data_IF_202941910301
#
_entry.id   IF_202941910301
#
_cell.length_a   1.000
_cell.length_b   1.000
_cell.length_c   1.000
_cell.angle_alpha   90.00
_cell.angle_beta   90.00
_cell.angle_gamma   90.00
#
_symmetry.space_group_name_H-M   'P 1'
#
loop_
_entity.id
_entity.type
_entity.pdbx_description
1 polymer ?
#
# COMPACT_ATOMS: atom_id res chain seq x y z
N UNK A 1 -12.44 -6.79 -6.61
CA UNK A 1 -11.49 -7.12 -7.66
C UNK A 1 -12.52 -8.14 -7.81
N UNK A 2 -12.87 -8.17 -9.39
CA UNK A 2 -13.64 -9.28 -9.71
C UNK A 2 -12.14 -10.72 -10.28
N UNK A 3 -12.23 -11.84 -9.74
CA UNK A 3 -11.46 -12.59 -9.64
C UNK A 3 -11.01 -13.38 -11.50
N UNK A 4 -12.07 -13.40 -12.05
CA UNK A 4 -11.84 -14.02 -13.41
C UNK A 4 -11.22 -12.71 -14.22
N UNK A 5 -11.93 -11.51 -14.43
CA UNK A 5 -11.38 -9.73 -14.80
C UNK A 5 -9.68 -10.45 -14.33
N UNK A 6 -9.26 -10.78 -12.87
CA UNK A 6 -7.73 -10.44 -12.45
C UNK A 6 -6.90 -11.31 -13.22
N UNK A 7 -7.75 -12.58 -13.53
CA UNK A 7 -7.09 -13.78 -14.01
C UNK A 7 -7.14 -13.55 -15.54
N UNK A 8 -7.85 -13.24 -16.41
CA UNK A 8 -7.68 -12.69 -17.43
C UNK A 8 -6.70 -12.03 -18.01
N UNK A 9 -6.47 -10.76 -17.39
CA UNK A 9 -5.73 -9.12 -17.62
C UNK A 9 -4.47 -9.97 -17.20
N UNK A 10 -4.14 -10.99 -16.52
CA UNK A 10 -2.87 -11.95 -16.19
C UNK A 10 -2.06 -12.57 -17.37
N UNK A 11 -3.12 -13.70 -17.67
CA UNK A 11 -2.86 -14.57 -18.70
C UNK A 11 -2.91 -13.46 -20.03
N UNK A 12 -3.53 -12.78 -20.58
CA UNK A 12 -3.12 -11.72 -21.56
C UNK A 12 -1.92 -11.32 -21.31
N UNK A 13 -0.91 -11.09 -20.40
CA UNK A 13 0.30 -10.50 -19.95
C UNK A 13 1.26 -11.62 -19.91
N UNK A 14 1.11 -12.70 -19.92
CA UNK A 14 1.96 -14.00 -19.79
C UNK A 14 0.68 -14.96 -20.27
N UNK A 15 1.12 -15.33 -21.69
CA UNK A 15 -0.26 -16.11 -22.04
C UNK A 15 0.53 -17.82 -21.85
N UNK A 16 1.80 -17.77 -21.39
CA UNK A 16 1.85 -19.27 -21.26
C UNK A 16 2.33 -19.43 -19.94
N UNK A 17 1.58 -18.85 -19.31
CA UNK A 17 1.33 -19.33 -17.30
C UNK A 17 -0.02 -19.48 -17.32
N UNK A 18 -0.41 -20.59 -16.39
CA UNK A 18 -1.87 -20.44 -15.92
C UNK A 18 -1.93 -20.05 -14.72
N UNK A 19 -3.12 -19.01 -14.90
CA UNK A 19 -2.93 -18.11 -13.69
C UNK A 19 -4.43 -19.02 -12.45
N UNK A 20 -4.61 -19.04 -11.66
CA UNK A 20 -5.36 -19.05 -10.67
C UNK A 20 -5.64 -18.22 -9.68
N UNK A 21 -7.02 -17.52 -9.49
CA UNK A 21 -7.23 -15.79 -8.99
C UNK A 21 -8.02 -16.52 -8.00
N UNK A 22 -8.39 -16.47 -6.97
CA UNK A 22 -9.42 -16.35 -5.90
C UNK A 22 -8.77 -15.32 -4.49
N UNK A 23 -10.33 -14.80 -3.86
CA UNK A 23 -10.42 -14.30 -2.71
C UNK A 23 -10.16 -15.35 -1.66
N UNK A 24 -8.99 -14.60 -0.74
CA UNK A 24 -8.75 -15.12 0.64
C UNK A 24 -7.35 -16.50 0.31
N UNK A 25 -7.04 -16.39 -0.90
CA UNK A 25 -6.11 -17.38 -1.57
C UNK A 25 -5.10 -18.08 -0.69
N UNK A 26 -4.82 -17.07 0.45
CA UNK A 26 -3.36 -17.10 1.45
C UNK A 26 -4.14 -18.11 2.84
N UNK A 27 -5.82 -17.96 2.59
CA UNK A 27 -6.08 -19.24 3.10
C UNK A 27 -6.05 -20.84 2.74
N UNK A 28 -6.06 -20.73 1.55
CA UNK A 28 -6.53 -22.12 0.96
C UNK A 28 -5.04 -22.59 0.76
N UNK A 29 -4.08 -21.59 0.13
CA UNK A 29 -2.61 -22.05 -0.36
C UNK A 29 -1.28 -21.73 0.81
N UNK A 30 -0.45 -22.83 1.02
CA UNK A 30 0.21 -22.22 1.53
C UNK A 30 1.17 -21.35 1.31
N UNK A 31 1.52 -21.89 -0.89
CA UNK A 31 2.04 -21.10 -1.07
C UNK A 31 2.27 -19.54 -0.88
N UNK A 32 0.72 -19.46 -1.12
CA UNK A 32 0.22 -17.87 -1.26
C UNK A 32 0.40 -17.36 0.15
N UNK A 33 0.16 -18.35 1.64
CA UNK A 33 0.56 -17.80 2.97
C UNK A 33 1.88 -17.24 2.68
N UNK A 34 2.62 -17.85 2.59
CA UNK A 34 4.17 -18.10 2.58
C UNK A 34 4.35 -16.44 1.93
N UNK A 35 3.85 -16.15 0.72
CA UNK A 35 4.17 -15.04 -0.14
C UNK A 35 2.97 -13.63 0.61
N UNK A 36 2.42 -13.96 1.54
CA UNK A 36 1.12 -12.85 1.98
C UNK A 36 2.60 -12.79 3.10
N UNK A 37 3.14 -13.86 3.94
CA UNK A 37 3.97 -13.42 5.00
C UNK A 37 5.17 -13.15 4.69
N UNK A 38 6.25 -12.97 3.72
CA UNK A 38 6.87 -12.11 2.92
C UNK A 38 6.39 -10.85 2.77
N UNK A 39 5.93 -10.22 2.03
CA UNK A 39 5.43 -9.50 1.96
C UNK A 39 4.99 -8.55 3.21
N UNK A 40 4.18 -8.99 4.15
CA UNK A 40 4.28 -8.00 5.44
C UNK A 40 4.91 -7.68 6.34
N UNK A 41 5.88 -8.63 5.72
CA UNK A 41 7.47 -8.46 7.10
C UNK A 41 8.06 -7.83 6.57
N UNK A 42 8.39 -7.02 5.00
CA UNK A 42 9.22 -6.82 3.61
C UNK A 42 8.29 -5.52 4.25
N UNK A 43 7.16 -5.12 4.68
CA UNK A 43 6.50 -3.43 4.47
C UNK A 43 6.57 -3.03 5.67
N UNK A 44 6.90 -3.82 6.96
CA UNK A 44 6.59 -3.34 8.40
C UNK A 44 7.96 -2.89 8.37
N UNK A 45 9.13 -3.82 7.65
CA UNK A 45 10.62 -3.72 7.81
C UNK A 45 10.67 -2.11 7.32
N UNK A 46 10.31 -1.84 6.02
CA UNK A 46 10.53 -0.53 5.31
C UNK A 46 9.88 0.86 6.11
N UNK A 47 8.38 0.61 6.72
CA UNK A 47 7.98 1.32 7.49
C UNK A 47 8.96 1.65 8.79
N UNK A 48 9.58 0.78 9.10
CA UNK A 48 10.42 1.10 10.46
C UNK A 48 11.41 1.87 10.29
N UNK A 49 11.72 1.59 9.14
CA UNK A 49 13.38 2.41 8.37
C UNK A 49 12.86 3.93 8.01
N UNK A 50 11.61 3.91 7.32
CA UNK A 50 10.65 5.35 7.56
C UNK A 50 10.81 6.01 8.57
N UNK A 51 10.60 5.42 10.39
CA UNK A 51 10.31 5.82 11.06
C UNK A 51 11.68 5.99 11.62
N UNK A 52 13.43 5.86 11.30
CA UNK A 52 14.12 6.29 11.92
C UNK A 52 14.65 7.22 11.18
N UNK A 53 14.09 7.61 10.18
CA UNK A 53 14.41 8.66 9.41
C UNK A 53 13.20 10.04 9.59
N UNK A 54 12.44 9.63 9.79
CA UNK A 54 11.46 11.03 9.54
C UNK A 54 10.39 10.41 11.31
N UNK A 55 10.85 10.23 11.84
CA UNK A 55 10.08 9.88 13.59
C UNK A 55 8.45 8.83 13.40
N UNK A 56 7.71 9.16 14.12
CA UNK A 56 6.54 8.21 14.33
C UNK A 56 5.21 8.71 12.30
N UNK A 57 5.54 7.78 11.45
CA UNK A 57 4.82 8.17 10.41
C UNK A 57 3.46 7.00 10.77
N UNK A 58 2.99 6.10 11.67
CA UNK A 58 1.92 5.53 11.84
C UNK A 58 2.47 4.33 10.80
N UNK A 59 1.31 3.87 10.56
CA UNK A 59 1.22 2.35 9.78
C UNK A 59 1.64 2.62 8.24
N UNK A 60 0.87 3.77 7.62
CA UNK A 60 1.32 4.07 6.20
C UNK A 60 -0.16 3.73 5.95
N UNK A 61 -1.02 3.74 6.53
CA UNK A 61 -2.51 3.88 6.32
C UNK A 61 -3.43 4.76 6.40
N UNK A 62 -4.48 5.22 5.88
CA UNK A 62 -4.95 6.47 5.65
C UNK A 62 -6.12 6.17 6.92
N UNK A 63 -5.75 5.36 7.95
CA UNK A 63 -7.42 5.03 8.46
C UNK A 63 -6.22 4.64 9.84
N UNK A 64 -5.02 5.24 9.57
CA UNK A 64 -4.44 4.93 11.57
C UNK A 64 -4.17 6.91 11.53
N UNK A 65 -4.35 7.34 12.68
CA UNK A 65 -4.31 8.59 12.85
C UNK A 65 -3.19 9.21 13.34
N UNK A 66 -2.01 8.49 13.28
CA UNK A 66 -0.57 8.91 13.20
C UNK A 66 -0.09 8.92 11.96
N UNK A 67 -0.36 8.40 10.88
CA UNK A 67 -0.13 8.49 9.38
C UNK A 67 -0.66 9.61 8.69
N UNK A 68 -1.40 10.19 9.69
CA UNK A 68 -2.81 11.17 8.69
C UNK A 68 -2.09 12.47 9.22
N UNK A 69 -2.07 12.41 11.04
CA UNK A 69 -0.96 13.50 11.92
C UNK A 69 0.55 13.74 10.70
N UNK A 70 1.54 12.86 10.96
CA UNK A 70 2.43 12.62 10.17
C UNK A 70 2.64 13.53 8.50
N UNK A 71 1.23 12.88 7.68
CA UNK A 71 1.52 13.83 6.31
C UNK A 71 1.19 14.92 6.49
N UNK A 72 0.04 15.70 7.39
CA UNK A 72 -0.72 16.95 7.98
C UNK A 72 1.05 18.07 8.24
N UNK A 73 1.31 17.49 9.34
CA UNK A 73 3.31 18.25 9.58
C UNK A 73 3.80 18.13 8.39
N UNK A 74 4.35 17.49 8.02
CA UNK A 74 5.15 17.54 7.19
C UNK A 74 4.69 18.16 5.90
N UNK A 75 3.15 18.02 5.67
CA UNK A 75 2.73 19.15 4.77
C UNK A 75 2.79 20.71 5.06
N UNK A 76 2.55 21.14 5.88
CA UNK A 76 2.47 22.14 6.59
C UNK A 76 4.13 22.72 6.81
N UNK A 77 5.50 21.54 7.09
CA UNK A 77 6.18 22.20 7.51
C UNK A 77 6.80 22.49 6.38
N UNK A 78 6.84 21.84 5.00
CA UNK A 78 7.65 21.59 3.74
C UNK A 78 7.24 22.10 2.35
N UNK A 79 5.63 22.32 2.74
CA UNK A 79 5.01 22.59 1.66
C UNK A 79 4.62 21.93 0.67
N UNK A 80 4.90 20.22 0.57
CA UNK A 80 5.19 19.60 -0.10
C UNK A 80 4.88 17.99 0.64
N UNK A 81 4.18 16.88 -0.23
CA UNK A 81 3.75 15.63 0.62
C UNK A 81 5.54 14.88 -0.11
N UNK A 82 5.60 14.41 1.17
CA UNK A 82 6.92 13.31 1.42
C UNK A 82 6.71 12.34 0.00
N UNK A 83 8.12 12.13 -0.58
CA UNK A 83 8.19 11.37 -1.67
C UNK A 83 7.65 10.60 -1.89
N UNK A 84 8.27 9.29 -0.62
CA UNK A 84 7.22 8.02 -0.55
C UNK A 84 5.65 8.24 -0.13
N UNK A 85 5.18 8.85 -0.28
CA UNK A 85 4.07 9.53 0.40
C UNK A 85 3.30 8.99 -1.30
N UNK A 86 1.90 8.34 -1.30
CA UNK A 86 1.16 8.01 -2.40
C UNK A 86 0.03 9.43 -2.88
N UNK A 87 0.77 10.50 -3.83
CA UNK A 87 -0.55 11.37 -4.25
C UNK A 87 -1.50 11.53 -4.47
N UNK A 88 -1.45 10.42 -5.56
CA UNK A 88 -2.94 10.03 -6.06
C UNK A 88 -4.03 9.39 -4.99
N UNK A 89 -3.83 9.14 -3.61
CA UNK A 89 -4.45 8.90 -2.66
C UNK A 89 -5.74 9.60 -2.49
N UNK A 90 -6.81 9.42 -2.57
CA UNK A 90 -8.12 10.33 -2.84
C UNK A 90 -8.63 10.65 -0.77
N UNK A 91 -7.82 9.77 0.00
CA UNK A 91 -7.53 10.24 1.45
C UNK A 91 -6.78 11.33 1.80
N UNK A 92 -5.48 11.65 1.28
CA UNK A 92 -4.42 12.61 1.13
C UNK A 92 -4.87 13.42 0.65
N UNK A 93 -5.20 13.40 -0.71
CA UNK A 93 -5.87 14.59 -1.39
C UNK A 93 -7.14 15.35 -0.28
N UNK A 94 -7.96 14.94 0.10
CA UNK A 94 -9.21 15.29 0.81
C UNK A 94 -8.70 15.92 2.38
N UNK A 95 -7.48 14.65 3.22
CA UNK A 95 -7.39 15.70 4.36
C UNK A 95 -6.31 17.01 3.82
N UNK A 96 -5.51 17.18 2.51
CA UNK A 96 -4.61 18.33 2.64
C UNK A 96 -5.41 19.29 1.84
N UNK A 97 -6.77 19.45 1.20
CA UNK A 97 -7.74 19.95 0.76
C UNK A 97 -7.30 20.56 -0.71
N UNK A 98 -6.40 19.89 -1.15
CA UNK A 98 -5.74 19.73 -2.32
C UNK A 98 -6.45 19.21 -3.48
N UNK A 99 -7.49 20.52 -4.21
CA UNK A 99 -8.32 20.49 -5.39
C UNK A 99 -7.39 20.18 -6.73
N UNK A 100 -7.98 19.18 -7.78
CA UNK A 100 -7.70 19.45 -9.15
C UNK A 100 -7.09 20.60 -9.68
#
# INVERSE_FOLDING_TARGET
MDEERFREELSKRAPNIVFVSEHEADSKYTVTAAASIVAKVTRDRRIAELNKFYGDVGSGYPSDPRTMRFIREYYVKTGSLPEFARTTWKSIRRTLGVRE
#
